data_IF_115474483152
#
_entry.id   IF_115474483152
#
_cell.length_a   1.000
_cell.length_b   1.000
_cell.length_c   1.000
_cell.angle_alpha   90.00
_cell.angle_beta   90.00
_cell.angle_gamma   90.00
#
_symmetry.space_group_name_H-M   'P 1'
#
loop_
_entity.id
_entity.type
_entity.pdbx_description
1 polymer ?
#
# COMPACT_ATOMS: atom_id res chain seq x y z
N UNK A 1 45.27 -32.94 25.15
CA UNK A 1 44.21 -33.43 23.41
C UNK A 1 43.82 -31.74 23.84
N UNK A 2 43.83 -31.74 22.17
CA UNK A 2 42.88 -30.42 21.90
C UNK A 2 41.79 -30.26 21.03
N UNK A 3 41.15 -30.13 21.53
CA UNK A 3 39.63 -30.58 20.70
C UNK A 3 39.52 -29.64 20.13
N UNK A 4 39.48 -29.65 18.39
CA UNK A 4 38.95 -28.86 17.70
C UNK A 4 37.51 -28.25 17.87
N UNK A 5 36.73 -27.29 17.94
CA UNK A 5 35.02 -27.71 17.60
C UNK A 5 35.20 -27.06 16.07
N UNK A 6 34.19 -27.89 15.82
CA UNK A 6 33.27 -27.61 14.22
C UNK A 6 32.59 -26.46 14.36
N UNK A 7 33.07 -25.01 13.81
CA UNK A 7 31.97 -23.97 13.24
C UNK A 7 31.17 -24.28 12.71
N UNK A 8 29.56 -24.97 12.42
CA UNK A 8 28.90 -24.44 11.59
C UNK A 8 28.42 -23.49 11.03
N UNK A 9 29.21 -23.01 9.90
CA UNK A 9 28.39 -21.61 9.10
C UNK A 9 27.15 -21.99 8.88
N UNK A 10 25.60 -21.80 9.56
CA UNK A 10 24.46 -21.73 8.43
C UNK A 10 24.44 -20.58 7.64
N UNK A 11 24.14 -20.72 6.46
CA UNK A 11 24.16 -19.43 5.29
C UNK A 11 22.77 -18.98 6.07
N UNK A 12 22.86 -18.16 6.59
CA UNK A 12 21.73 -17.29 6.65
C UNK A 12 21.67 -16.20 5.27
N UNK A 13 19.81 -17.15 4.33
CA UNK A 13 19.34 -16.26 3.77
C UNK A 13 19.03 -14.33 3.81
N UNK A 14 20.25 -13.54 3.93
CA UNK A 14 19.37 -12.20 3.94
C UNK A 14 18.73 -12.04 2.65
N UNK A 15 17.76 -11.43 3.12
CA UNK A 15 17.08 -11.59 1.98
C UNK A 15 16.98 -9.48 1.94
N UNK A 16 17.93 -9.00 1.38
CA UNK A 16 18.03 -7.73 1.25
C UNK A 16 16.79 -6.75 1.31
N UNK A 17 16.50 -6.12 2.24
CA UNK A 17 15.52 -5.06 2.50
C UNK A 17 15.55 -3.83 0.96
N UNK A 18 14.62 -4.06 0.01
CA UNK A 18 14.40 -3.37 -1.01
C UNK A 18 14.01 -2.15 -0.56
N UNK A 19 14.06 -0.67 -1.07
CA UNK A 19 13.30 0.65 -0.93
C UNK A 19 11.96 -0.02 -2.29
N UNK A 20 11.08 0.73 -1.41
CA UNK A 20 9.33 0.84 -2.22
C UNK A 20 10.10 0.51 -3.91
N UNK A 21 10.23 2.08 -4.01
CA UNK A 21 10.54 2.16 -5.66
C UNK A 21 11.54 0.90 -6.27
N UNK A 22 12.32 0.39 -5.70
CA UNK A 22 13.30 -0.83 -6.46
C UNK A 22 11.89 -1.14 -6.49
N UNK A 23 11.81 -2.14 -5.29
CA UNK A 23 11.01 -3.19 -5.62
C UNK A 23 9.91 -2.96 -6.64
N UNK A 24 8.76 -2.01 -6.57
CA UNK A 24 8.16 -2.08 -7.67
C UNK A 24 8.83 -2.21 -9.09
N UNK A 25 9.97 -2.13 -9.14
CA UNK A 25 10.83 -2.39 -10.50
C UNK A 25 10.93 -3.98 -11.10
N UNK A 26 10.85 -4.80 -10.12
CA UNK A 26 11.25 -6.82 -9.87
C UNK A 26 9.68 -7.08 -10.92
N UNK A 27 10.25 -8.22 -11.12
CA UNK A 27 8.87 -8.99 -12.06
C UNK A 27 8.03 -9.82 -11.05
N UNK A 28 6.72 -9.52 -11.99
CA UNK A 28 5.56 -9.81 -11.09
C UNK A 28 5.82 -11.61 -10.58
N UNK A 29 5.68 -12.13 -9.34
CA UNK A 29 5.88 -13.13 -8.41
C UNK A 29 7.25 -13.12 -8.02
N UNK A 30 8.41 -11.86 -8.20
CA UNK A 30 9.44 -11.85 -7.35
C UNK A 30 8.71 -11.57 -5.84
N UNK A 31 9.50 -12.87 -4.69
CA UNK A 31 9.48 -12.70 -3.77
C UNK A 31 10.65 -10.77 -2.83
N UNK A 32 9.54 -10.11 -2.70
CA UNK A 32 10.54 -8.56 -2.45
C UNK A 32 10.15 -8.84 -0.29
N UNK A 33 10.95 -8.16 0.15
CA UNK A 33 10.88 -7.91 1.83
C UNK A 33 11.12 -6.27 1.46
N UNK A 34 10.04 -5.56 1.81
CA UNK A 34 10.26 -4.00 2.35
C UNK A 34 9.60 -3.49 3.40
N UNK A 35 9.96 -2.47 4.01
CA UNK A 35 9.74 -1.59 4.86
C UNK A 35 9.21 -0.54 4.60
N UNK A 36 7.95 -0.04 5.42
CA UNK A 36 7.34 1.75 5.29
C UNK A 36 6.12 1.62 6.26
N UNK A 37 5.68 2.86 6.36
CA UNK A 37 4.25 3.30 7.21
C UNK A 37 3.47 3.06 6.48
N UNK A 38 2.36 2.46 7.26
CA UNK A 38 0.58 2.03 7.27
C UNK A 38 0.17 3.66 6.93
N UNK A 39 -0.37 3.80 5.88
CA UNK A 39 -1.04 5.15 5.27
C UNK A 39 -2.28 5.32 5.35
N UNK A 40 -2.75 4.03 5.75
CA UNK A 40 -4.14 4.09 5.71
C UNK A 40 -5.13 2.91 6.74
N UNK A 41 -6.02 3.32 7.02
CA UNK A 41 -6.90 2.55 8.30
C UNK A 41 -7.77 1.50 7.60
N UNK A 42 -8.77 0.63 8.61
CA UNK A 42 -9.61 -0.27 8.20
C UNK A 42 -10.87 0.22 6.87
N UNK A 43 -11.10 1.79 6.40
CA UNK A 43 -11.50 1.92 5.70
C UNK A 43 -11.57 1.73 4.32
N UNK A 44 -10.80 1.20 3.68
CA UNK A 44 -10.95 0.25 2.49
C UNK A 44 -10.67 -1.31 2.75
N UNK A 45 -11.27 -1.72 4.25
CA UNK A 45 -11.27 -3.15 4.37
C UNK A 45 -10.05 -3.72 4.73
N UNK A 46 -9.84 -4.76 4.05
CA UNK A 46 -8.36 -5.59 5.07
C UNK A 46 -6.85 -5.32 3.89
N UNK A 47 -6.92 -4.26 2.84
CA UNK A 47 -5.80 -3.53 1.97
C UNK A 47 -5.08 -2.81 3.18
N UNK A 48 -3.75 -2.89 3.04
CA UNK A 48 -2.66 -1.77 3.41
C UNK A 48 -2.42 -1.37 2.53
N UNK A 49 -1.93 0.04 2.35
CA UNK A 49 -1.12 0.83 1.85
C UNK A 49 0.40 1.33 2.81
N UNK A 50 1.37 0.67 2.01
CA UNK A 50 2.56 1.18 2.67
C UNK A 50 3.59 2.24 1.85
N UNK A 51 4.25 2.96 2.65
CA UNK A 51 5.00 3.81 1.82
C UNK A 51 6.16 4.64 2.45
N UNK A 52 7.31 4.41 1.95
CA UNK A 52 9.01 5.25 2.49
C UNK A 52 8.89 6.12 1.88
N UNK A 53 10.08 6.68 1.76
CA UNK A 53 10.64 8.06 1.38
C UNK A 53 10.78 7.54 -0.40
N UNK A 54 10.61 6.88 -0.89
CA UNK A 54 10.87 6.91 -2.47
C UNK A 54 9.51 6.12 -3.05
N UNK A 55 8.68 5.45 -2.34
CA UNK A 55 7.01 5.01 -3.09
C UNK A 55 6.20 4.93 -2.11
N UNK A 56 4.94 4.31 -2.88
CA UNK A 56 4.26 3.64 -1.63
C UNK A 56 3.55 2.07 -2.88
N UNK A 57 3.59 1.09 -1.93
CA UNK A 57 3.04 -0.09 -2.07
C UNK A 57 1.45 -0.48 -1.43
N UNK A 58 0.69 -1.44 -2.29
CA UNK A 58 -0.44 -2.28 -1.63
C UNK A 58 0.28 -3.53 -0.85
N UNK A 59 -0.70 -3.77 0.26
CA UNK A 59 -0.45 -5.14 0.44
C UNK A 59 -1.33 -5.89 0.95
N UNK A 60 -2.28 -6.76 0.21
CA UNK A 60 -3.64 -7.50 0.07
C UNK A 60 -3.26 -8.91 1.11
N UNK A 61 -3.84 -8.95 2.16
CA UNK A 61 -3.92 -10.10 2.84
C UNK A 61 -4.72 -10.96 2.29
N UNK A 62 -4.83 -11.51 1.09
CA UNK A 62 -5.66 -12.60 0.91
C UNK A 62 -5.24 -14.01 1.61
N UNK A 63 -6.39 -15.22 1.00
CA UNK A 63 -6.32 -16.35 1.92
C UNK A 63 -5.21 -17.08 2.67
N UNK A 64 -4.36 -17.16 0.96
CA UNK A 64 -2.94 -17.66 1.36
C UNK A 64 -1.85 -17.17 2.33
N UNK A 65 -2.06 -15.76 2.70
CA UNK A 65 -1.72 -15.15 3.75
C UNK A 65 -1.15 -15.27 4.56
N UNK A 66 0.05 -15.32 5.51
CA UNK A 66 -0.20 -15.28 7.33
C UNK A 66 -1.10 -15.03 7.80
N UNK A 67 -1.35 -15.34 8.78
CA UNK A 67 -2.84 -14.60 10.04
C UNK A 67 -2.60 -13.58 10.55
N UNK A 68 -3.56 -12.63 10.29
CA UNK A 68 -3.04 -11.81 11.38
C UNK A 68 -2.46 -10.35 10.59
N UNK A 69 -2.60 -10.45 9.86
CA UNK A 69 -2.35 -9.15 9.23
C UNK A 69 -3.28 -8.22 9.09
N UNK A 70 -3.28 -7.39 10.05
CA UNK A 70 -4.05 -5.64 9.96
C UNK A 70 -3.59 -5.23 10.81
N UNK A 71 -2.17 -4.58 10.59
CA UNK A 71 -1.67 -3.14 10.94
C UNK A 71 -2.45 -1.82 10.91
N UNK A 72 -2.02 -0.99 11.75
CA UNK A 72 -2.69 0.24 12.02
C UNK A 72 -2.61 1.31 11.21
N UNK A 73 -2.41 2.75 10.86
CA UNK A 73 -2.05 4.03 10.16
C UNK A 73 -1.18 4.18 10.92
N UNK A 74 0.23 4.75 10.72
CA UNK A 74 0.79 4.80 11.53
C UNK A 74 2.12 4.27 12.00
N UNK A 75 1.89 2.58 11.67
CA UNK A 75 2.55 1.63 12.35
C UNK A 75 3.83 1.69 11.10
N UNK A 76 5.14 1.37 11.32
CA UNK A 76 5.82 0.64 10.09
C UNK A 76 5.70 -0.57 10.38
N UNK A 77 6.08 -1.04 8.71
CA UNK A 77 6.07 -2.62 8.99
C UNK A 77 7.18 -2.64 7.91
N UNK A 78 7.41 -3.97 8.58
CA UNK A 78 8.54 -4.50 7.12
C UNK A 78 6.96 -5.80 6.67
N UNK A 79 7.10 -6.15 5.69
CA UNK A 79 6.31 -7.35 4.98
C UNK A 79 7.11 -7.56 3.80
N UNK A 80 6.85 -9.35 3.82
CA UNK A 80 7.59 -10.19 2.83
C UNK A 80 6.49 -10.98 2.27
N UNK A 81 6.42 -10.92 0.57
CA UNK A 81 6.04 -11.31 -0.22
C UNK A 81 5.85 -11.30 -1.75
N UNK A 82 5.46 -11.88 -2.46
CA UNK A 82 5.70 -11.82 -3.98
C UNK A 82 4.83 -10.76 -4.47
N UNK A 83 5.06 -10.17 -5.68
CA UNK A 83 4.80 -8.80 -6.22
C UNK A 83 3.39 -9.56 -7.23
N UNK A 84 2.19 -9.53 -6.75
CA UNK A 84 1.24 -9.55 -7.95
C UNK A 84 0.53 -8.42 -8.68
N UNK A 85 0.12 -8.19 -9.87
CA UNK A 85 -0.87 -7.63 -10.35
C UNK A 85 -2.56 -7.92 -10.43
N UNK A 86 -2.99 -7.61 -10.06
CA UNK A 86 -4.38 -7.33 -9.40
C UNK A 86 -5.01 -6.59 -10.06
N UNK A 87 -6.04 -6.52 -10.85
CA UNK A 87 -7.15 -5.94 -11.17
C UNK A 87 -6.69 -4.40 -11.84
N UNK A 88 -4.86 -4.75 -12.10
CA UNK A 88 -4.52 -3.10 -12.61
C UNK A 88 -3.31 -2.88 -11.20
N UNK A 89 -3.72 -3.08 -9.91
CA UNK A 89 -3.16 -2.66 -8.75
C UNK A 89 -2.02 -3.63 -8.40
N UNK A 90 -1.13 -3.54 -8.51
CA UNK A 90 0.61 -3.35 -8.04
C UNK A 90 0.57 -4.08 -6.47
N UNK A 91 0.13 -5.24 -6.26
CA UNK A 91 0.13 -5.65 -4.94
C UNK A 91 1.16 -6.79 -3.88
N UNK A 92 1.44 -6.68 -3.01
CA UNK A 92 2.22 -7.86 -2.36
C UNK A 92 1.16 -8.48 -1.55
N UNK A 93 0.92 -9.64 -2.03
CA UNK A 93 0.55 -10.85 -2.19
C UNK A 93 0.63 -12.26 -2.60
N UNK A 94 0.40 -13.59 -1.57
CA UNK A 94 0.28 -13.49 -0.24
C UNK A 94 1.28 -12.88 0.65
N UNK A 95 0.83 -12.37 1.94
CA UNK A 95 2.03 -11.87 2.61
C UNK A 95 2.21 -13.32 3.39
N UNK A 96 3.84 -13.66 3.15
CA UNK A 96 4.50 -14.97 3.76
C UNK A 96 4.59 -14.14 4.94
N UNK A 97 5.12 -13.35 5.46
CA UNK A 97 5.76 -12.88 6.83
C UNK A 97 5.52 -10.73 6.55
N UNK A 98 5.45 -10.92 8.18
CA UNK A 98 5.43 -9.07 8.61
C UNK A 98 5.75 -8.79 9.85
N UNK A 99 6.23 -7.84 9.98
CA UNK A 99 6.54 -7.13 11.40
C UNK A 99 6.06 -6.03 11.91
N UNK A 100 5.57 -5.41 12.89
CA UNK A 100 5.33 -4.14 13.45
C UNK A 100 6.70 -4.09 14.01
N UNK A 101 7.46 -3.04 13.27
CA UNK A 101 8.61 -2.38 13.95
C UNK A 101 8.25 -0.82 15.12
N UNK A 102 7.88 -0.26 14.57
CA UNK A 102 7.15 0.75 15.27
C UNK A 102 5.75 1.50 15.35
N UNK A 103 5.70 2.21 15.86
CA UNK A 103 4.00 2.59 16.37
C UNK A 103 3.54 3.93 16.08
N UNK A 104 2.87 4.78 16.06
CA UNK A 104 2.31 6.22 16.14
C UNK A 104 3.49 6.74 15.72
N UNK A 105 4.02 6.56 14.15
CA UNK A 105 4.99 7.66 13.96
C UNK A 105 3.97 8.31 13.02
N UNK A 106 4.37 9.82 12.59
CA UNK A 106 3.94 10.59 11.57
C UNK A 106 3.67 10.10 10.28
N UNK A 107 2.73 10.48 9.36
CA UNK A 107 2.32 9.91 8.28
C UNK A 107 2.95 11.00 7.04
N UNK A 108 3.29 10.21 6.22
CA UNK A 108 4.31 10.67 5.29
C UNK A 108 3.41 12.12 4.57
N UNK A 109 4.09 13.14 4.67
CA UNK A 109 2.97 14.03 4.24
C UNK A 109 2.35 14.39 2.53
N UNK A 110 0.82 14.23 2.76
CA UNK A 110 0.59 14.09 0.96
C UNK A 110 0.98 14.72 -0.25
N UNK A 111 1.31 14.17 -0.83
CA UNK A 111 1.73 14.87 -1.71
C UNK A 111 0.40 15.65 -2.50
N UNK A 112 0.99 16.98 -3.10
CA UNK A 112 -0.63 17.92 -3.46
C UNK A 112 -0.54 17.12 -5.08
N UNK A 113 -1.61 17.40 -5.69
CA UNK A 113 -1.60 16.42 -7.05
C UNK A 113 -2.69 17.50 -7.55
N UNK A 114 -3.32 17.67 -8.84
CA UNK A 114 -3.93 17.97 -9.75
C UNK A 114 -4.69 16.72 -10.54
N UNK A 115 -5.71 16.36 -11.35
CA UNK A 115 -6.67 15.23 -11.26
C UNK A 115 -5.58 14.66 -12.30
N UNK A 116 -5.00 15.04 -13.00
CA UNK A 116 -4.43 14.63 -14.21
C UNK A 116 -2.78 13.83 -13.70
N UNK A 117 -2.42 14.43 -12.76
CA UNK A 117 -0.88 13.78 -12.10
C UNK A 117 -1.46 12.46 -11.44
N UNK A 118 -2.77 12.32 -11.17
CA UNK A 118 -2.86 10.81 -10.88
C UNK A 118 -2.60 9.81 -11.72
N UNK A 119 -1.86 8.48 -11.38
CA UNK A 119 -1.59 7.81 -12.22
C UNK A 119 -0.81 7.03 -11.47
N UNK A 120 -0.14 5.92 -11.96
CA UNK A 120 1.03 4.63 -11.82
C UNK A 120 2.23 5.44 -10.74
N UNK A 121 2.87 6.43 -11.36
CA UNK A 121 3.84 7.16 -10.71
C UNK A 121 3.46 7.42 -9.51
N UNK A 122 2.51 7.13 -8.82
CA UNK A 122 2.07 7.71 -7.73
C UNK A 122 1.16 6.73 -7.02
N UNK A 123 1.12 5.61 -7.60
CA UNK A 123 0.20 4.42 -6.91
C UNK A 123 0.41 4.00 -5.77
N UNK A 124 -0.55 3.65 -4.87
CA UNK A 124 -0.43 3.80 -3.17
C UNK A 124 0.44 4.65 -2.46
N UNK A 125 0.42 5.72 -2.77
CA UNK A 125 1.27 7.07 -2.19
C UNK A 125 -0.07 7.80 -1.84
N UNK A 126 -0.01 8.12 -0.43
CA UNK A 126 -0.84 9.65 0.03
C UNK A 126 -0.55 10.63 -0.87
N UNK A 127 -1.65 10.90 -1.28
CA UNK A 127 -2.01 12.14 -1.96
C UNK A 127 -3.26 12.68 -1.48
N UNK A 128 -3.59 14.33 -2.41
CA UNK A 128 -4.23 15.19 -1.59
C UNK A 128 -4.43 15.84 -3.06
N UNK A 129 -5.86 16.04 -3.52
CA UNK A 129 -6.16 16.73 -4.36
C UNK A 129 -7.34 17.96 -3.72
N UNK A 130 -7.00 19.36 -4.10
CA UNK A 130 -8.12 20.25 -3.31
C UNK A 130 -8.94 20.53 -4.57
N UNK A 131 -9.82 21.27 -3.79
CA UNK A 131 -11.12 21.49 -4.53
C UNK A 131 -12.08 20.78 -5.42
N UNK A 132 -11.99 19.69 -4.96
CA UNK A 132 -12.49 18.63 -5.71
C UNK A 132 -14.12 18.82 -5.85
N UNK A 133 -14.56 18.79 -7.22
CA UNK A 133 -15.95 19.05 -7.15
C UNK A 133 -16.74 17.73 -7.78
N UNK A 134 -17.65 16.93 -7.67
CA UNK A 134 -18.19 16.10 -8.24
C UNK A 134 -19.63 16.74 -8.80
N UNK A 135 -19.74 16.05 -10.18
CA UNK A 135 -20.38 16.46 -10.93
C UNK A 135 -21.90 15.47 -11.40
N UNK A 136 -22.94 16.05 -10.63
CA UNK A 136 -24.19 15.41 -10.23
C UNK A 136 -24.79 16.09 -9.16
N UNK A 137 -26.05 16.25 -8.89
CA UNK A 137 -26.23 16.20 -7.97
C UNK A 137 -27.61 15.14 -7.11
N UNK A 138 -28.12 15.15 -6.15
CA UNK A 138 -28.44 14.09 -5.83
C UNK A 138 -27.94 12.75 -4.88
N UNK A 139 -28.56 11.51 -4.91
CA UNK A 139 -27.63 10.44 -4.01
C UNK A 139 -26.33 9.92 -5.22
N UNK A 140 -25.29 10.06 -3.86
CA UNK A 140 -24.12 9.30 -4.71
C UNK A 140 -23.95 8.11 -4.90
N UNK A 141 -23.82 7.61 -5.70
CA UNK A 141 -23.75 5.66 -5.86
C UNK A 141 -22.48 5.26 -5.18
N UNK A 142 -22.52 3.70 -4.99
CA UNK A 142 -21.62 2.97 -5.08
C UNK A 142 -20.93 3.06 -6.41
N UNK A 143 -19.52 2.75 -6.43
CA UNK A 143 -18.98 2.45 -7.40
C UNK A 143 -18.01 3.60 -8.62
N UNK A 144 -18.06 3.67 -9.41
CA UNK A 144 -16.60 4.75 -10.10
C UNK A 144 -17.87 5.81 -10.33
N UNK A 145 -17.32 7.13 -9.50
CA UNK A 145 -17.64 8.47 -9.75
C UNK A 145 -16.40 9.22 -10.19
N UNK A 146 -16.90 10.78 -10.53
CA UNK A 146 -15.67 11.49 -11.53
C UNK A 146 -15.94 12.51 -10.93
N UNK A 147 -14.87 13.19 -10.11
CA UNK A 147 -14.84 14.47 -9.29
C UNK A 147 -13.88 15.19 -10.49
N UNK A 148 -13.62 16.71 -10.69
CA UNK A 148 -13.15 17.65 -11.17
C UNK A 148 -12.60 19.10 -9.99
N UNK A 149 -11.32 19.01 -10.93
CA UNK A 149 -10.70 20.12 -9.91
C UNK A 149 -9.46 20.84 -10.73
N UNK A 150 -9.68 22.30 -10.72
CA UNK A 150 -9.34 23.08 -11.86
C UNK A 150 -9.23 22.88 -13.41
N UNK A 151 -10.53 22.13 -13.77
CA UNK A 151 -10.56 21.87 -15.13
C UNK A 151 -10.54 20.61 -15.44
N UNK A 152 -9.79 20.04 -14.67
CA UNK A 152 -9.40 18.57 -15.02
C UNK A 152 -10.31 17.17 -14.22
N UNK A 153 -10.63 16.25 -14.75
CA UNK A 153 -10.88 15.00 -14.27
C UNK A 153 -10.33 14.42 -13.96
N UNK A 154 -10.67 13.01 -12.64
CA UNK A 154 -10.48 12.01 -12.25
C UNK A 154 -11.54 11.48 -11.84
N UNK A 155 -11.26 9.58 -11.76
CA UNK A 155 -12.10 8.68 -11.61
C UNK A 155 -11.42 8.70 -10.17
N UNK A 156 -12.86 8.23 -9.14
CA UNK A 156 -12.89 7.88 -7.92
C UNK A 156 -13.56 6.26 -7.61
N UNK A 157 -13.42 5.65 -7.00
CA UNK A 157 -13.68 4.70 -7.04
C UNK A 157 -14.71 4.53 -5.48
N UNK A 158 -16.06 4.80 -4.91
CA UNK A 158 -17.26 5.01 -3.56
C UNK A 158 -17.18 3.43 -3.13
N UNK A 159 -16.49 2.87 -2.40
CA UNK A 159 -17.01 1.28 -2.14
C UNK A 159 -18.33 1.53 -1.22
N UNK A 160 -19.10 0.46 -0.74
CA UNK A 160 -20.75 0.54 -0.28
C UNK A 160 -20.59 1.47 0.63
N UNK A 161 -19.61 1.44 1.99
CA UNK A 161 -19.19 2.18 3.23
C UNK A 161 -18.53 3.49 3.24
N UNK A 162 -18.38 4.10 1.77
CA UNK A 162 -17.93 5.12 1.60
C UNK A 162 -18.69 6.04 1.95
N UNK A 163 -18.05 7.12 3.09
CA UNK A 163 -19.05 8.53 3.50
C UNK A 163 -20.13 9.21 2.76
N UNK A 164 -18.86 9.29 1.30
CA UNK A 164 -20.39 9.77 0.40
C UNK A 164 -21.49 9.18 -0.28
N UNK A 165 -21.25 7.66 -0.07
CA UNK A 165 -22.47 6.97 -0.70
C UNK A 165 -23.81 6.78 0.18
N UNK A 166 -24.87 7.17 -0.42
CA UNK A 166 -26.17 7.61 -0.09
C UNK A 166 -26.59 9.24 0.31
N UNK A 167 -25.19 10.25 0.32
CA UNK A 167 -25.23 11.27 0.52
C UNK A 167 -25.78 12.34 -0.53
N UNK A 168 -26.89 13.17 -0.52
CA UNK A 168 -27.35 14.09 -1.31
C UNK A 168 -26.66 14.55 -2.12
#
# INVERSE_FOLDING_TARGET
MRVLLPFLLLPALLNAQSDIAEARTYAIGSVVTITGIVTNGPELGSIRYLQDGTAGIAVFPGSSSVPGFAPASGQEVQVTGPLKLFNGLLEIDPVMGFQVLSSNNPLPAPQLLTPNELGEDVEGMLVRVNGCQFTGGGTFPSGTSTFSSIGQNAPIYLWNGHSLVGAP
#
